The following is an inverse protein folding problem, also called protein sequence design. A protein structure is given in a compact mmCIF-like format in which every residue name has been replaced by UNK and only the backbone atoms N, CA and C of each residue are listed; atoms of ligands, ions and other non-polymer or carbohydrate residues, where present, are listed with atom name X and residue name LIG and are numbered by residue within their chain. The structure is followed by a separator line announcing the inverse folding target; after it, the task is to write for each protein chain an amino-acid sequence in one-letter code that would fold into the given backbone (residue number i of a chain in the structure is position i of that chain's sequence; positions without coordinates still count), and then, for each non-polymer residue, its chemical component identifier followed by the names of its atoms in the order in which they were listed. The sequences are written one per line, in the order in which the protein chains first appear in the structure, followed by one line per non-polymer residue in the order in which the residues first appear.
data_IF_916265826589
#
_entry.id   IF_916265826589
#
_cell.length_a   1.000
_cell.length_b   1.000
_cell.length_c   1.000
_cell.angle_alpha   90.00
_cell.angle_beta   90.00
_cell.angle_gamma   90.00
#
_symmetry.space_group_name_H-M   'P 1'
#
loop_
_entity.id
_entity.type
_entity.pdbx_description
1 polymer ?
#
# COMPACT_ATOMS: atom_id res chain seq x y z
N UNK A 1 -34.76 -4.45 -40.43
CA UNK A 1 -33.92 -3.76 -40.10
C UNK A 1 -32.65 -3.74 -38.57
N UNK A 2 -32.07 -4.40 -38.51
CA UNK A 2 -31.54 -4.86 -37.29
C UNK A 2 -30.77 -3.92 -36.69
N UNK A 3 -31.02 -3.46 -35.51
CA UNK A 3 -30.18 -2.33 -34.86
C UNK A 3 -29.24 -3.08 -34.44
N UNK A 4 -27.89 -2.62 -34.53
CA UNK A 4 -26.53 -3.23 -34.10
C UNK A 4 -26.25 -2.99 -33.10
N UNK A 5 -26.84 -3.40 -31.64
CA UNK A 5 -26.15 -3.03 -30.08
C UNK A 5 -24.89 -2.94 -30.08
N UNK A 6 -24.52 -1.55 -30.21
CA UNK A 6 -22.87 -1.55 -29.99
C UNK A 6 -22.55 -1.99 -28.75
N UNK A 7 -21.38 -3.00 -29.02
CA UNK A 7 -20.55 -3.77 -28.08
C UNK A 7 -19.91 -2.93 -27.17
N UNK A 8 -20.17 -1.77 -26.58
CA UNK A 8 -19.75 -1.00 -25.67
C UNK A 8 -19.85 -1.65 -24.54
N UNK A 9 -20.58 -2.81 -23.96
CA UNK A 9 -20.97 -3.51 -22.95
C UNK A 9 -19.10 -4.35 -22.62
N UNK A 10 -19.11 -3.37 -21.02
CA UNK A 10 -17.75 -3.50 -20.35
C UNK A 10 -15.91 -3.46 -20.78
N UNK A 11 -15.50 -1.99 -20.85
CA UNK A 11 -14.33 -1.61 -20.51
C UNK A 11 -13.34 -1.16 -19.03
N UNK A 12 -14.28 -2.08 -18.06
CA UNK A 12 -13.59 -1.77 -17.14
C UNK A 12 -12.66 -2.84 -16.98
N UNK A 13 -10.98 -2.35 -17.04
CA UNK A 13 -10.10 -3.60 -16.85
C UNK A 13 -9.35 -2.64 -15.80
N UNK A 14 -8.22 -3.87 -15.23
CA UNK A 14 -7.84 -3.74 -13.72
C UNK A 14 -6.82 -2.31 -14.56
N UNK A 15 -6.67 -1.09 -13.49
CA UNK A 15 -6.02 -0.41 -14.43
C UNK A 15 -4.51 -0.81 -14.19
N UNK A 16 -3.67 -0.73 -15.52
CA UNK A 16 -2.42 -0.87 -15.61
C UNK A 16 -1.44 -0.37 -14.48
N UNK A 17 -0.43 -1.12 -13.53
CA UNK A 17 0.40 -0.48 -12.56
C UNK A 17 1.52 0.02 -13.08
N UNK A 18 1.82 0.95 -13.75
CA UNK A 18 3.51 1.75 -14.34
C UNK A 18 4.24 0.82 -13.72
N UNK A 19 5.58 0.29 -14.49
CA UNK A 19 6.61 -0.47 -13.75
C UNK A 19 7.31 0.23 -12.72
N UNK A 20 7.74 2.06 -12.96
CA UNK A 20 8.37 2.70 -12.14
C UNK A 20 7.81 2.97 -10.82
N UNK A 21 6.25 2.69 -10.87
CA UNK A 21 5.40 2.55 -9.39
C UNK A 21 5.65 1.07 -8.88
N UNK A 22 6.04 0.23 -9.33
CA UNK A 22 6.12 -1.60 -8.96
C UNK A 22 7.68 -1.36 -8.29
N UNK A 23 8.50 -0.66 -8.40
CA UNK A 23 9.77 -0.21 -7.83
C UNK A 23 10.14 1.01 -6.67
N UNK A 24 10.55 0.38 -5.87
CA UNK A 24 10.65 1.17 -4.42
C UNK A 24 10.96 2.79 -4.69
N UNK A 25 9.77 3.41 -4.48
CA UNK A 25 10.29 4.81 -4.89
C UNK A 25 10.18 5.55 -3.08
N UNK A 26 11.37 6.40 -3.15
CA UNK A 26 11.50 7.19 -1.61
C UNK A 26 10.85 7.89 -1.21
N UNK A 27 10.39 7.77 -0.36
CA UNK A 27 9.25 8.88 0.47
C UNK A 27 10.04 9.06 2.02
N UNK A 28 9.03 10.10 2.96
CA UNK A 28 9.41 10.19 3.94
C UNK A 28 7.67 9.89 4.51
N UNK A 29 7.53 9.16 5.63
CA UNK A 29 5.90 8.98 6.19
C UNK A 29 5.91 10.09 7.68
N UNK A 30 4.93 10.77 7.43
CA UNK A 30 4.52 11.27 8.72
C UNK A 30 3.97 10.75 9.97
N UNK A 31 4.15 10.52 11.27
CA UNK A 31 3.28 9.93 11.83
C UNK A 31 3.32 10.69 12.79
N UNK A 32 1.65 11.10 13.25
CA UNK A 32 1.32 12.08 14.14
C UNK A 32 1.40 11.60 15.78
N UNK A 33 1.25 9.87 15.66
CA UNK A 33 1.37 9.18 16.67
C UNK A 33 2.49 9.59 18.13
N UNK A 34 3.26 10.16 17.26
CA UNK A 34 5.04 10.02 18.08
C UNK A 34 4.62 11.32 18.75
N UNK A 35 4.38 10.53 20.13
CA UNK A 35 3.87 12.18 21.10
C UNK A 35 5.05 12.35 21.48
N UNK A 36 6.55 11.90 21.44
CA UNK A 36 7.67 12.87 21.45
C UNK A 36 8.46 13.84 20.92
N UNK A 37 8.11 15.19 21.10
CA UNK A 37 8.57 16.08 20.18
C UNK A 37 10.30 15.96 19.95
N UNK A 38 10.78 16.16 18.69
CA UNK A 38 10.27 16.45 17.79
C UNK A 38 9.71 14.98 17.09
N UNK A 39 8.80 15.33 16.58
CA UNK A 39 8.12 13.99 15.82
C UNK A 39 8.99 13.81 14.23
N UNK A 40 9.77 13.08 14.25
CA UNK A 40 10.69 12.78 12.86
C UNK A 40 9.86 11.84 11.71
N UNK A 41 9.74 12.06 10.63
CA UNK A 41 9.22 11.97 9.88
C UNK A 41 10.34 9.83 9.48
N UNK A 42 9.47 9.24 8.90
CA UNK A 42 10.04 7.91 9.22
C UNK A 42 10.17 7.14 7.69
N UNK A 43 11.53 7.18 7.56
CA UNK A 43 12.17 7.15 6.12
C UNK A 43 11.60 5.94 5.39
N UNK A 44 10.58 5.89 4.62
CA UNK A 44 10.11 4.90 3.44
C UNK A 44 10.31 4.54 2.10
N UNK A 45 10.50 3.21 1.24
CA UNK A 45 10.16 3.44 0.00
C UNK A 45 8.89 2.45 0.14
N UNK A 46 8.35 3.36 -0.85
CA UNK A 46 6.75 3.06 -1.78
C UNK A 46 7.16 2.34 -2.72
N UNK A 47 6.01 1.40 -3.30
CA UNK A 47 5.86 0.82 -4.18
C UNK A 47 4.31 0.58 -4.52
N UNK A 48 3.53 0.13 -5.71
CA UNK A 48 2.43 -0.50 -5.78
C UNK A 48 3.15 -1.98 -6.66
N UNK A 49 1.72 -3.34 -5.70
CA UNK A 49 2.21 -4.91 -6.23
C UNK A 49 1.70 -4.21 -7.83
N UNK A 50 2.02 -5.66 -8.46
CA UNK A 50 1.85 -5.47 -10.21
C UNK A 50 0.52 -5.74 -10.18
N UNK A 51 -0.68 -6.14 -9.67
CA UNK A 51 -1.64 -6.51 -9.39
C UNK A 51 -2.59 -4.99 -9.56
N UNK A 52 -2.05 -4.04 -8.33
CA UNK A 52 -2.39 -2.86 -8.20
C UNK A 52 -3.52 -3.19 -6.90
N UNK A 53 -3.29 -4.08 -5.70
CA UNK A 53 -4.34 -4.46 -4.88
C UNK A 53 -3.36 -3.71 -3.45
N UNK A 54 -2.54 -3.34 -3.60
CA UNK A 54 -1.33 -2.72 -2.21
C UNK A 54 -0.78 -1.57 -2.99
N UNK A 55 -0.69 -0.76 -1.81
CA UNK A 55 0.21 0.25 -1.70
C UNK A 55 0.74 -0.72 -0.81
N UNK A 56 2.50 -0.33 -1.19
CA UNK A 56 3.70 -1.47 0.02
C UNK A 56 4.20 -0.45 0.05
N UNK A 57 4.58 -0.14 1.69
CA UNK A 57 5.31 0.85 2.60
C UNK A 57 6.00 0.31 3.17
N UNK A 58 7.28 0.23 2.44
CA UNK A 58 8.79 -0.37 3.25
C UNK A 58 9.26 0.32 4.50
N UNK A 59 9.50 0.21 5.73
CA UNK A 59 10.11 1.44 6.72
C UNK A 59 11.51 1.28 6.71
N UNK A 60 12.86 1.57 5.84
CA UNK A 60 13.84 1.28 5.26
C UNK A 60 14.29 1.24 6.94
N UNK A 61 14.30 1.64 8.34
CA UNK A 61 15.14 1.04 9.52
C UNK A 61 14.58 0.63 10.28
N UNK A 62 13.31 0.31 10.14
CA UNK A 62 13.37 -0.94 11.19
C UNK A 62 12.71 -1.99 10.29
N UNK A 63 12.77 -2.32 8.77
CA UNK A 63 12.37 -3.14 8.12
C UNK A 63 10.74 -4.03 8.01
N UNK A 64 10.22 -3.18 8.12
CA UNK A 64 8.95 -3.84 8.73
C UNK A 64 7.71 -3.13 7.69
N UNK A 65 7.25 -4.05 6.84
CA UNK A 65 6.24 -4.18 5.59
C UNK A 65 4.90 -3.11 6.41
N UNK A 66 4.17 -2.27 5.87
CA UNK A 66 2.97 -1.75 5.87
C UNK A 66 2.18 -2.13 4.45
N UNK A 67 1.18 -2.88 4.23
CA UNK A 67 0.49 -2.56 3.05
C UNK A 67 -1.03 -2.56 3.31
N UNK A 68 -1.66 -1.29 2.64
CA UNK A 68 -2.65 -0.37 2.61
C UNK A 68 -3.40 -1.02 1.18
N UNK A 69 -4.31 -1.61 1.84
CA UNK A 69 -5.33 -2.05 0.50
C UNK A 69 -6.02 -0.80 0.00
N UNK A 70 -5.50 -1.30 -1.49
CA UNK A 70 -6.02 0.42 -2.47
C UNK A 70 -7.75 0.34 -2.67
N UNK A 71 -8.39 -0.80 -2.44
CA UNK A 71 -10.01 -0.47 -2.04
C UNK A 71 -10.41 -0.34 -1.16
N UNK A 72 -9.82 0.66 0.21
CA UNK A 72 -10.05 0.75 1.02
C UNK A 72 -9.40 2.08 1.09
N UNK A 73 -9.05 2.63 0.09
CA UNK A 73 -8.74 4.51 -0.39
C UNK A 73 -9.97 5.35 -0.73
N UNK A 74 -10.12 5.91 0.23
CA UNK A 74 -11.34 7.22 0.15
C UNK A 74 -10.82 7.90 -0.44
N UNK A 75 -10.08 8.77 -0.88
CA UNK A 75 -8.99 10.15 -0.94
C UNK A 75 -8.14 10.26 -0.86
N UNK A 76 -7.30 11.03 -2.13
CA UNK A 76 -5.92 11.21 -2.04
C UNK A 76 -5.31 12.54 -2.82
N UNK A 77 -4.84 13.62 -1.50
CA UNK A 77 -4.73 14.86 -2.24
C UNK A 77 -3.34 14.79 -2.17
N UNK A 78 -3.19 16.39 -2.74
CA UNK A 78 -1.54 16.44 -3.02
C UNK A 78 -2.56 18.20 -2.91
N UNK A 79 -0.33 19.15 -3.06
CA UNK A 79 -0.59 20.64 -3.35
C UNK A 79 -1.39 21.30 -2.61
N UNK A 80 -2.28 22.09 -3.30
CA UNK A 80 -3.34 23.28 -2.71
C UNK A 80 -4.19 22.51 -2.06
N UNK A 81 -4.74 21.06 -1.80
CA UNK A 81 -5.80 20.51 -1.68
C UNK A 81 -5.74 19.45 -0.74
N UNK A 82 -4.03 19.42 0.11
CA UNK A 82 -3.48 18.47 0.83
C UNK A 82 -3.94 18.90 2.17
N UNK A 83 -4.75 18.17 3.12
CA UNK A 83 -4.50 18.02 4.34
C UNK A 83 -3.09 18.20 5.08
N UNK A 84 -2.58 19.24 5.42
CA UNK A 84 -0.87 18.74 6.39
C UNK A 84 -0.89 18.52 7.87
N UNK A 85 -0.19 17.42 7.99
CA UNK A 85 0.24 16.81 9.30
C UNK A 85 0.62 18.43 9.98
N UNK A 86 0.04 18.04 11.63
CA UNK A 86 0.12 18.99 12.36
C UNK A 86 1.98 18.61 13.17
N UNK A 87 2.64 19.85 12.75
CA UNK A 87 3.95 20.24 13.30
C UNK A 87 4.71 19.61 12.24
N UNK A 88 3.81 19.26 10.96
CA UNK A 88 4.81 18.43 9.50
C UNK A 88 5.81 19.12 8.97
N UNK A 89 5.12 20.66 8.46
CA UNK A 89 5.79 21.68 7.60
C UNK A 89 6.94 22.96 8.35
N UNK A 90 6.13 23.37 10.04
CA UNK A 90 7.12 23.12 10.71
C UNK A 90 8.54 22.89 11.00
N UNK A 91 8.28 21.41 11.23
CA UNK A 91 9.61 20.09 11.08
C UNK A 91 10.45 20.09 9.44
N UNK A 92 10.12 20.38 8.12
CA UNK A 92 10.66 20.31 7.57
C UNK A 92 10.94 21.75 7.09
N UNK A 93 10.46 22.88 7.46
CA UNK A 93 11.10 24.32 6.93
C UNK A 93 11.93 24.51 7.85
N UNK A 94 11.83 24.57 9.41
CA UNK A 94 13.34 24.58 10.21
C UNK A 94 14.66 23.50 9.79
N UNK A 95 14.35 22.51 9.32
CA UNK A 95 15.48 21.46 9.00
C UNK A 95 15.98 21.72 7.23
N UNK A 96 15.62 22.92 6.80
CA UNK A 96 15.38 23.27 5.46
C UNK A 96 15.47 21.92 4.10
N UNK A 97 14.52 21.34 4.89
CA UNK A 97 14.19 20.31 4.03
C UNK A 97 12.84 20.50 2.57
N UNK A 98 13.69 20.73 1.59
CA UNK A 98 13.19 20.72 0.09
C UNK A 98 14.16 21.81 -0.81
N UNK A 99 13.47 22.66 -1.76
CA UNK A 99 13.98 23.38 -2.61
C UNK A 99 13.34 24.82 -2.10
N UNK A 100 14.32 26.00 -1.77
CA UNK A 100 13.87 26.97 -1.48
C UNK A 100 12.82 27.88 -2.21
N UNK A 101 12.61 27.56 -3.57
CA UNK A 101 12.01 28.19 -4.38
C UNK A 101 10.08 27.16 -4.72
N UNK A 102 10.68 26.05 -4.36
CA UNK A 102 9.32 25.11 -4.13
C UNK A 102 8.47 24.82 -3.07
N UNK A 103 7.07 25.13 -3.32
CA UNK A 103 6.43 25.56 -1.66
C UNK A 103 6.65 23.62 -1.55
N UNK A 104 7.02 23.59 0.14
CA UNK A 104 7.01 22.62 0.95
C UNK A 104 5.64 21.35 1.07
N UNK A 105 4.82 22.37 0.38
CA UNK A 105 3.27 21.97 0.68
C UNK A 105 2.53 20.74 -0.85
N UNK A 106 3.65 21.06 -1.75
CA UNK A 106 3.61 20.78 -3.13
C UNK A 106 4.14 19.36 -3.35
N UNK A 107 4.56 18.66 -2.35
CA UNK A 107 5.21 17.60 -2.34
C UNK A 107 4.75 16.35 -1.26
N UNK A 108 3.87 16.85 -0.41
CA UNK A 108 2.94 16.31 0.47
C UNK A 108 1.71 15.47 -0.71
N UNK A 109 1.35 14.35 0.08
CA UNK A 109 0.48 13.70 -0.26
C UNK A 109 0.00 12.82 0.51
N UNK A 110 -1.74 13.01 0.91
CA UNK A 110 -2.45 12.84 2.08
C UNK A 110 -3.42 11.52 1.15
N UNK A 111 -3.22 10.68 2.29
CA UNK A 111 -4.20 9.30 2.26
C UNK A 111 -5.32 9.09 2.88
N UNK A 112 -6.33 9.18 3.11
CA UNK A 112 -7.66 9.20 3.14
C UNK A 112 -8.02 7.59 3.03
N UNK A 113 -8.14 6.88 4.21
CA UNK A 113 -7.86 5.68 4.42
C UNK A 113 -8.92 5.01 5.47
N UNK A 114 -9.86 4.03 4.97
CA UNK A 114 -10.44 3.34 6.02
C UNK A 114 -11.45 2.42 5.47
N UNK A 115 -12.47 1.99 6.11
CA UNK A 115 -13.13 0.53 6.17
C UNK A 115 -14.73 1.45 6.10
N UNK A 116 -14.64 2.78 6.28
CA UNK A 116 -16.15 3.38 6.73
C UNK A 116 -15.73 5.24 6.58
N UNK A 117 -16.48 5.95 5.88
CA UNK A 117 -16.72 6.80 5.60
C UNK A 117 -16.19 8.10 6.82
N UNK A 118 -16.87 7.09 8.07
CA UNK A 118 -16.70 7.94 9.37
C UNK A 118 -15.48 8.59 10.00
N UNK A 119 -15.36 9.85 9.78
CA UNK A 119 -14.44 10.79 10.23
C UNK A 119 -13.60 10.38 11.41
N UNK A 120 -13.94 9.83 11.98
CA UNK A 120 -13.05 9.19 13.84
C UNK A 120 -12.63 7.80 13.44
N UNK A 121 -12.78 7.17 12.37
CA UNK A 121 -12.28 5.91 11.54
C UNK A 121 -11.72 5.84 10.85
N UNK A 122 -11.43 7.20 9.99
CA UNK A 122 -10.59 6.73 8.76
C UNK A 122 -9.38 7.20 9.41
N UNK A 123 -8.12 6.40 9.08
CA UNK A 123 -7.18 7.26 9.03
C UNK A 123 -6.38 7.71 8.31
N UNK A 124 -5.78 8.88 8.51
CA UNK A 124 -5.01 10.02 7.60
C UNK A 124 -3.37 10.06 7.95
N UNK A 125 -2.74 9.45 6.43
CA UNK A 125 -1.45 8.85 5.95
C UNK A 125 -1.09 10.02 5.31
N UNK A 126 -0.06 10.68 5.70
CA UNK A 126 0.95 11.65 4.83
C UNK A 126 2.59 11.16 4.96
N UNK A 127 2.39 11.40 2.82
CA UNK A 127 4.02 11.44 2.98
C UNK A 127 4.18 12.61 1.90
N UNK A 128 5.96 12.55 2.37
CA UNK A 128 6.09 13.30 1.54
C UNK A 128 7.40 13.14 0.32
N UNK A 129 7.60 13.53 -0.40
CA UNK A 129 8.37 13.47 -1.63
C UNK A 129 9.68 14.39 -1.90
N UNK A 130 10.45 13.69 -2.89
CA UNK A 130 11.18 14.36 -3.32
C UNK A 130 10.95 15.70 -4.36
N UNK A 131 9.47 15.70 -5.47
CA UNK A 131 9.60 16.42 -6.14
C UNK A 131 8.09 16.58 -5.91
N UNK A 132 7.63 17.73 -6.33
CA UNK A 132 6.33 17.89 -6.53
C UNK A 132 5.40 16.92 -7.31
N UNK A 133 6.60 16.88 -8.86
CA UNK A 133 5.83 15.62 -9.97
C UNK A 133 5.62 14.38 -9.31
N UNK A 134 6.68 13.72 -8.63
CA UNK A 134 6.26 12.74 -8.25
C UNK A 134 5.08 12.64 -6.91
N UNK A 135 4.79 13.80 -6.25
CA UNK A 135 3.61 13.77 -5.39
C UNK A 135 2.47 13.67 -6.05
N UNK A 136 2.21 14.59 -7.11
CA UNK A 136 1.20 14.15 -8.15
C UNK A 136 0.74 13.24 -8.34
N UNK A 137 1.72 12.76 -9.12
CA UNK A 137 1.80 11.25 -9.86
C UNK A 137 1.58 10.05 -8.78
N UNK A 138 2.16 10.07 -7.74
CA UNK A 138 1.46 9.18 -6.25
C UNK A 138 -0.19 9.35 -6.52
N UNK A 139 -0.68 10.77 -6.43
CA UNK A 139 -1.77 11.08 -5.79
C UNK A 139 -2.66 10.46 -7.06
N UNK A 140 -2.42 11.03 -8.13
CA UNK A 140 -3.19 10.38 -9.08
C UNK A 140 -3.51 8.81 -9.74
N UNK A 141 -2.43 8.38 -9.41
CA UNK A 141 -2.42 6.66 -9.51
C UNK A 141 -3.11 6.25 -8.31
N UNK A 142 -2.89 6.27 -7.48
CA UNK A 142 -3.11 5.77 -6.12
C UNK A 142 -5.32 6.10 -6.22
N UNK A 143 -5.92 7.69 -6.42
CA UNK A 143 -6.34 7.81 -6.80
C UNK A 143 -7.58 6.53 -7.57
N UNK A 144 -6.96 6.37 -8.82
CA UNK A 144 -7.42 5.61 -10.05
C UNK A 144 -7.25 4.23 -9.76
N UNK A 145 -6.18 3.95 -9.09
CA UNK A 145 -6.29 2.36 -8.47
C UNK A 145 -7.22 2.02 -7.27
N UNK A 146 -7.48 2.75 -6.71
CA UNK A 146 -8.39 2.44 -5.43
C UNK A 146 -9.98 3.32 -5.51
N UNK A 147 -10.07 4.12 -6.29
CA UNK A 147 -11.42 3.71 -7.08
C UNK A 147 -11.78 3.15 -8.64
N UNK A 148 -11.09 1.99 -8.80
CA UNK A 148 -10.86 1.11 -9.49
C UNK A 148 -12.78 0.30 -9.28
N UNK A 149 -13.26 -0.07 -10.03
CA UNK A 149 -14.59 -0.78 -9.77
C UNK A 149 -14.43 -2.14 -9.66
N UNK A 150 -13.49 -2.82 -10.89
CA UNK A 150 -12.86 -3.97 -10.54
C UNK A 150 -12.39 -4.43 -9.12
N UNK A 151 -11.59 -3.87 -8.99
CA UNK A 151 -10.84 -4.35 -7.49
C UNK A 151 -11.91 -4.02 -6.04
N UNK A 152 -13.30 -3.56 -6.42
CA UNK A 152 -14.42 -3.47 -5.39
C UNK A 152 -15.29 -4.51 -5.50
N UNK A 153 -14.90 -5.38 -6.70
CA UNK A 153 -16.04 -6.74 -7.34
C UNK A 153 -15.08 -7.86 -7.96
N UNK A 154 -14.51 -7.98 -6.93
CA UNK A 154 -13.46 -9.29 -7.15
C UNK A 154 -13.88 -10.66 -7.59
N UNK A 155 -14.16 -11.34 -8.22
CA UNK A 155 -14.32 -12.92 -8.53
C UNK A 155 -13.66 -13.72 -6.94
N UNK A 156 -13.98 -14.74 -6.74
CA UNK A 156 -13.36 -15.37 -5.74
C UNK A 156 -11.86 -15.87 -6.12
N UNK A 157 -11.80 -16.14 -7.43
CA UNK A 157 -10.09 -15.71 -7.90
C UNK A 157 -9.52 -15.14 -7.72
N UNK A 158 -9.77 -13.67 -8.33
CA UNK A 158 -8.81 -12.57 -7.78
C UNK A 158 -8.64 -12.13 -6.70
N UNK A 159 -9.90 -12.80 -5.53
CA UNK A 159 -9.46 -12.47 -3.90
C UNK A 159 -8.58 -13.87 -3.09
N UNK A 160 -8.42 -14.52 -3.76
CA UNK A 160 -7.39 -15.63 -3.80
C UNK A 160 -6.10 -14.99 -4.16
N UNK A 161 -5.78 -14.52 -5.55
CA UNK A 161 -4.48 -13.92 -5.72
C UNK A 161 -4.13 -12.11 -5.06
N UNK A 162 -5.46 -11.63 -5.32
CA UNK A 162 -4.91 -10.43 -3.53
C UNK A 162 -4.38 -10.77 -1.96
N UNK A 163 -5.39 -11.87 -1.71
CA UNK A 163 -4.77 -12.70 -0.77
C UNK A 163 -2.85 -12.80 -0.75
N UNK A 164 -2.87 -13.94 -1.77
CA UNK A 164 -1.55 -13.77 -2.31
C UNK A 164 -0.81 -12.52 -2.18
N UNK A 165 -0.82 -11.74 -3.01
CA UNK A 165 -0.34 -10.57 -2.96
C UNK A 165 0.40 -10.16 -1.53
N UNK A 166 -0.62 -9.92 -0.67
CA UNK A 166 -0.58 -9.49 0.34
C UNK A 166 0.17 -10.78 1.44
N UNK A 167 0.52 -11.93 1.03
CA UNK A 167 1.45 -12.86 2.00
C UNK A 167 2.40 -12.65 1.17
N UNK A 168 3.15 -12.38 0.26
CA UNK A 168 4.11 -12.69 -0.94
C UNK A 168 4.74 -10.84 -0.05
N UNK A 169 4.01 -9.89 -0.07
CA UNK A 169 4.93 -8.37 0.38
C UNK A 169 4.41 -8.18 1.86
N UNK A 170 3.40 -8.42 2.44
CA UNK A 170 3.05 -7.82 3.71
C UNK A 170 3.39 -9.22 4.86
N UNK A 171 3.98 -10.04 4.71
CA UNK A 171 4.64 -11.09 5.81
C UNK A 171 6.13 -11.67 5.38
N UNK A 172 6.69 -11.43 4.53
CA UNK A 172 8.16 -11.30 4.53
C UNK A 172 8.67 -10.82 5.80
N UNK A 173 9.68 -11.25 5.70
CA UNK A 173 10.62 -10.94 6.85
C UNK A 173 11.84 -10.33 5.65
N UNK A 174 12.12 -9.28 5.74
CA UNK A 174 13.16 -8.58 4.81
C UNK A 174 14.33 -9.03 4.91
N UNK A 175 14.98 -8.98 6.37
CA UNK A 175 15.83 -9.50 6.23
C UNK A 175 16.42 -11.05 5.85
N UNK A 176 15.46 -12.06 5.83
CA UNK A 176 15.96 -13.13 5.59
C UNK A 176 15.32 -13.61 4.68
N UNK A 177 14.10 -12.73 3.37
CA UNK A 177 14.16 -12.75 2.68
C UNK A 177 12.82 -14.00 2.61
N UNK A 178 11.99 -13.94 3.75
CA UNK A 178 11.23 -15.52 4.17
C UNK A 178 10.34 -14.84 4.30
N UNK A 179 8.90 -15.93 4.38
CA UNK A 179 7.57 -15.34 4.81
C UNK A 179 8.05 -16.75 6.13
N UNK A 180 7.55 -16.31 7.24
CA UNK A 180 7.34 -17.15 8.75
C UNK A 180 6.41 -17.77 8.71
N UNK A 181 5.92 -18.78 8.96
CA UNK A 181 4.88 -19.79 8.92
C UNK A 181 4.25 -19.21 9.89
N UNK A 182 4.58 -18.48 11.15
CA UNK A 182 4.13 -18.24 12.14
C UNK A 182 2.86 -17.00 11.59
N UNK A 183 3.60 -16.50 11.37
CA UNK A 183 2.49 -14.70 10.62
C UNK A 183 2.03 -15.12 9.74
N UNK A 184 2.13 -16.18 8.67
CA UNK A 184 0.98 -16.82 7.66
C UNK A 184 0.00 -17.71 8.23
N UNK A 185 0.42 -18.26 9.18
CA UNK A 185 -0.96 -18.61 10.01
C UNK A 185 -1.44 -18.03 10.89
N UNK A 186 -1.08 -16.66 11.73
CA UNK A 186 -1.64 -15.96 12.11
C UNK A 186 -2.52 -15.00 11.26
N UNK A 187 -2.06 -14.72 10.00
CA UNK A 187 -2.70 -14.32 8.85
C UNK A 187 -4.09 -14.54 8.58
N UNK A 188 -3.92 -16.00 8.29
CA UNK A 188 -5.50 -16.48 7.93
C UNK A 188 -5.94 -17.28 8.74
N UNK A 189 -5.98 -17.70 10.01
CA UNK A 189 -6.34 -18.02 11.31
C UNK A 189 -7.18 -17.15 12.00
N UNK A 190 -6.73 -16.11 11.98
CA UNK A 190 -7.33 -14.97 12.65
C UNK A 190 -7.02 -15.43 14.49
N UNK A 191 -6.29 -16.80 14.59
CA UNK A 191 -6.01 -16.99 16.13
C UNK A 191 -7.33 -18.30 16.41
N UNK A 192 -7.75 -18.83 15.62
CA UNK A 192 -8.34 -19.91 15.40
C UNK A 192 -7.68 -21.36 15.55
N UNK A 193 -7.82 -21.80 16.58
CA UNK A 193 -6.71 -22.98 17.29
C UNK A 193 -6.76 -24.31 16.20
N UNK A 194 -7.59 -24.82 15.89
CA UNK A 194 -8.15 -25.39 15.38
C UNK A 194 -7.97 -25.79 13.86
N UNK A 195 -8.28 -24.26 12.92
CA UNK A 195 -7.53 -24.42 12.38
C UNK A 195 -6.42 -24.06 11.58
N UNK A 196 -5.67 -23.36 12.82
CA UNK A 196 -4.55 -23.31 12.70
C UNK A 196 -3.33 -24.75 12.36
N UNK A 197 -3.87 -25.99 12.92
CA UNK A 197 -3.30 -26.84 12.91
C UNK A 197 -3.39 -27.67 11.53
N UNK A 198 -4.90 -27.56 10.68
CA UNK A 198 -4.91 -28.09 9.43
C UNK A 198 -3.86 -27.01 8.50
N UNK A 199 -3.50 -25.97 8.60
CA UNK A 199 -2.96 -24.75 8.17
C UNK A 199 -1.44 -25.25 7.95
N UNK A 200 -1.16 -25.76 9.06
CA UNK A 200 0.59 -25.90 9.57
C UNK A 200 0.54 -27.53 8.80
N UNK A 201 -0.20 -28.38 8.83
CA UNK A 201 -0.54 -29.06 8.00
C UNK A 201 0.13 -29.16 6.65
N UNK A 202 -1.16 -28.50 6.25
CA UNK A 202 -1.25 -28.27 4.61
C UNK A 202 0.06 -27.70 4.05
N UNK A 203 0.79 -26.66 4.84
CA UNK A 203 2.06 -26.25 4.52
C UNK A 203 3.22 -27.25 4.42
N UNK A 204 3.16 -27.80 5.58
CA UNK A 204 3.95 -29.38 5.45
C UNK A 204 3.87 -30.06 3.97
N UNK A 205 2.83 -30.49 4.03
CA UNK A 205 2.57 -31.52 3.16
C UNK A 205 2.73 -30.67 1.20
N UNK A 206 2.82 -29.16 1.63
CA UNK A 206 2.77 -28.93 0.20
C UNK A 206 4.58 -28.45 0.18
N UNK A 207 5.11 -28.44 1.00
CA UNK A 207 6.69 -28.82 1.01
C UNK A 207 7.34 -29.78 0.43
N UNK A 208 6.73 -30.98 1.06
CA UNK A 208 7.09 -32.47 0.62
C UNK A 208 6.27 -32.82 -0.76
N UNK A 209 5.76 -31.89 -1.47
CA UNK A 209 4.87 -32.33 -2.76
C UNK A 209 6.34 -31.46 -3.77
N UNK A 210 6.61 -30.43 -3.44
CA UNK A 210 7.88 -29.76 -4.32
C UNK A 210 9.48 -30.37 -3.55
N UNK A 211 9.99 -31.41 -3.94
CA UNK A 211 11.54 -31.33 -3.26
C UNK A 211 12.73 -30.98 -4.24
N UNK A 212 12.38 -29.91 -4.73
CA UNK A 212 13.40 -28.97 -5.47
C UNK A 212 12.93 -27.48 -5.44
N UNK A 213 14.38 -26.99 -4.77
CA UNK A 213 15.56 -25.83 -5.26
C UNK A 213 14.99 -24.25 -5.07
N UNK A 214 15.27 -23.55 -4.08
CA UNK A 214 15.21 -22.41 -3.31
C UNK A 214 16.33 -22.51 -2.74
N UNK A 215 17.44 -22.88 -3.76
CA UNK A 215 18.95 -22.46 -3.57
C UNK A 215 19.02 -21.47 -4.52
N UNK A 216 19.52 -19.98 -5.04
CA UNK A 216 20.82 -19.17 -5.13
C UNK A 216 20.06 -17.70 -4.78
#
# INVERSE_FOLDING_TARGET
MAARVSNRLFSHKLNEVPVHLQTPTFALKWCEEIKKPPAVPIIVNLSIDSKGFYLICVNRVKKEVECFDLALIHDTRTGSQVSLPQGGVEYFDQNHIGLLDVPVTSKWLTIYYGNTFVASELRIVHFYFESPSLAREWTEKLFQLGHNQILRNLSSLDCLEKIHSKIIHGLIDLDKRKIPVRNLVQFLCKNNRDSSKNIIKAIYLSATIHPLGFYD
#
